data_IF_862657274459
#
_entry.id   IF_862657274459
#
_cell.length_a   1.000
_cell.length_b   1.000
_cell.length_c   1.000
_cell.angle_alpha   90.00
_cell.angle_beta   90.00
_cell.angle_gamma   90.00
#
_symmetry.space_group_name_H-M   'P 1'
#
loop_
_entity.id
_entity.type
_entity.pdbx_description
1 polymer ?
#
# COMPACT_ATOMS: atom_id res chain seq x y z
N UNK A 1 18.31 -23.89 -18.95
CA UNK A 1 19.55 -23.18 -18.19
C UNK A 1 19.97 -23.13 -17.07
N UNK A 2 19.14 -22.59 -15.90
CA UNK A 2 18.87 -22.63 -14.71
C UNK A 2 19.42 -24.15 -14.41
N UNK A 3 18.72 -24.82 -14.98
CA UNK A 3 18.65 -26.36 -14.39
C UNK A 3 19.72 -26.83 -14.19
N UNK A 4 20.50 -26.67 -15.90
CA UNK A 4 21.57 -27.52 -16.42
C UNK A 4 22.69 -27.01 -15.31
N UNK A 5 22.35 -25.33 -15.06
CA UNK A 5 23.56 -24.49 -13.93
C UNK A 5 23.61 -25.57 -12.40
N UNK A 6 22.23 -25.41 -12.21
CA UNK A 6 22.09 -26.52 -10.63
C UNK A 6 22.98 -27.54 -10.73
N UNK A 7 22.79 -28.44 -11.90
CA UNK A 7 23.25 -29.85 -11.71
C UNK A 7 24.47 -29.64 -11.83
N UNK A 8 25.56 -29.06 -12.54
CA UNK A 8 26.49 -28.62 -12.52
C UNK A 8 27.35 -28.20 -10.84
N UNK A 9 26.99 -27.34 -10.35
CA UNK A 9 27.09 -26.77 -9.23
C UNK A 9 27.02 -28.36 -8.12
N UNK A 10 26.08 -28.87 -8.12
CA UNK A 10 25.55 -30.06 -7.42
C UNK A 10 26.56 -31.10 -7.52
N UNK A 11 26.89 -31.47 -8.84
CA UNK A 11 28.16 -32.12 -9.14
C UNK A 11 29.74 -32.12 -8.65
N UNK A 12 29.45 -30.96 -8.15
CA UNK A 12 30.94 -30.59 -7.52
C UNK A 12 31.28 -30.20 -6.06
N UNK A 13 29.98 -29.91 -5.66
CA UNK A 13 29.60 -29.45 -4.19
C UNK A 13 28.65 -30.57 -3.14
N UNK A 14 28.12 -31.32 -3.83
CA UNK A 14 27.20 -32.59 -2.67
C UNK A 14 28.71 -33.79 -2.79
N UNK A 15 29.46 -33.95 -3.69
CA UNK A 15 30.53 -34.86 -3.07
C UNK A 15 31.29 -34.31 -2.13
N UNK A 16 31.93 -33.20 -1.96
CA UNK A 16 32.70 -32.83 -0.60
C UNK A 16 31.87 -32.17 0.65
N UNK A 17 30.48 -32.21 0.57
CA UNK A 17 29.25 -32.25 1.72
C UNK A 17 30.05 -33.63 2.63
N UNK A 18 30.48 -34.96 1.81
CA UNK A 18 30.29 -36.19 2.60
C UNK A 18 31.23 -35.79 3.56
N UNK A 19 32.27 -35.16 3.43
CA UNK A 19 33.45 -34.60 4.61
C UNK A 19 33.66 -33.76 5.28
N UNK A 20 33.48 -33.82 6.45
CA UNK A 20 33.55 -32.40 7.76
C UNK A 20 34.66 -31.67 7.44
N UNK A 21 35.43 -31.86 6.43
CA UNK A 21 37.14 -31.00 6.26
C UNK A 21 37.54 -32.02 4.50
N UNK A 22 38.21 -31.30 4.18
CA UNK A 22 38.70 -32.07 2.91
C UNK A 22 39.86 -30.93 2.25
N UNK A 23 41.31 -31.37 2.19
CA UNK A 23 42.32 -30.89 1.46
C UNK A 23 41.82 -30.33 -0.19
N UNK A 24 43.40 -29.31 -0.45
CA UNK A 24 43.34 -28.85 -2.13
C UNK A 24 43.81 -30.00 -3.08
N UNK A 25 44.19 -30.63 -2.54
CA UNK A 25 45.03 -31.59 -3.48
C UNK A 25 43.69 -32.99 -3.69
N UNK A 26 43.26 -33.32 -2.67
CA UNK A 26 42.23 -34.57 -2.77
C UNK A 26 40.71 -33.59 -3.44
N UNK A 27 40.83 -32.62 -3.77
CA UNK A 27 39.61 -32.28 -4.61
C UNK A 27 38.65 -32.79 -6.16
N UNK A 28 40.53 -33.45 -6.84
CA UNK A 28 39.77 -34.10 -7.85
C UNK A 28 39.97 -35.26 -8.11
N UNK A 29 40.05 -36.07 -6.57
CA UNK A 29 39.56 -36.86 -6.26
C UNK A 29 38.10 -37.53 -6.05
N UNK A 30 37.90 -36.64 -5.18
CA UNK A 30 36.22 -36.27 -4.26
C UNK A 30 35.36 -35.89 -5.72
N UNK A 31 35.64 -34.91 -6.22
CA UNK A 31 34.63 -34.54 -7.94
C UNK A 31 35.51 -35.07 -8.80
N UNK A 32 34.61 -36.35 -9.55
CA UNK A 32 34.53 -37.04 -10.88
C UNK A 32 34.80 -36.00 -11.94
N UNK A 33 33.79 -35.71 -12.73
CA UNK A 33 34.27 -36.03 -14.23
C UNK A 33 34.13 -34.33 -14.94
N UNK A 34 34.26 -33.44 -13.58
CA UNK A 34 33.94 -31.47 -13.56
C UNK A 34 35.49 -31.71 -13.98
N UNK A 35 35.77 -30.35 -14.81
CA UNK A 35 37.00 -29.89 -15.33
C UNK A 35 37.73 -29.33 -13.72
N UNK A 36 39.12 -29.63 -13.85
CA UNK A 36 39.57 -28.91 -12.63
C UNK A 36 39.95 -27.61 -12.43
N UNK A 37 39.32 -26.48 -13.76
CA UNK A 37 39.28 -24.75 -13.34
C UNK A 37 38.21 -24.67 -12.89
N UNK A 38 37.21 -25.62 -13.15
CA UNK A 38 35.63 -24.93 -12.66
C UNK A 38 35.36 -25.54 -11.31
N UNK A 39 35.92 -27.07 -10.81
CA UNK A 39 35.97 -27.45 -9.14
C UNK A 39 36.54 -26.34 -8.31
N UNK A 40 37.88 -25.99 -8.86
CA UNK A 40 38.87 -24.56 -7.94
C UNK A 40 37.93 -23.58 -7.94
N UNK A 41 37.22 -22.67 -9.24
CA UNK A 41 36.58 -21.90 -8.94
C UNK A 41 35.44 -21.50 -8.10
N UNK A 42 34.64 -22.99 -8.46
CA UNK A 42 33.30 -22.63 -7.29
C UNK A 42 33.38 -22.98 -5.91
N UNK A 43 34.68 -23.86 -5.37
CA UNK A 43 35.00 -23.65 -4.22
C UNK A 43 35.57 -22.32 -3.68
N UNK A 44 36.41 -22.06 -4.46
CA UNK A 44 36.51 -20.62 -4.11
C UNK A 44 35.88 -19.38 -3.71
N UNK A 45 34.54 -19.39 -4.54
CA UNK A 45 33.49 -18.66 -5.22
C UNK A 45 32.48 -19.18 -3.59
N UNK A 46 32.67 -20.35 -2.97
CA UNK A 46 32.06 -21.14 -1.32
C UNK A 46 32.63 -20.76 -0.69
N UNK A 47 33.95 -20.41 -0.81
CA UNK A 47 34.76 -19.43 0.35
C UNK A 47 34.80 -18.17 0.54
N UNK A 48 34.58 -17.09 -0.11
CA UNK A 48 34.29 -15.92 -0.30
C UNK A 48 32.74 -15.68 0.10
N UNK A 49 31.81 -16.75 0.30
CA UNK A 49 30.27 -16.30 0.47
C UNK A 49 30.65 -16.98 1.71
N UNK A 50 31.31 -17.76 2.64
CA UNK A 50 31.71 -17.65 3.68
C UNK A 50 30.79 -19.09 4.36
N UNK A 51 30.62 -20.13 3.23
CA UNK A 51 30.15 -21.20 3.21
C UNK A 51 31.30 -22.23 3.79
N UNK A 52 32.56 -21.79 3.55
CA UNK A 52 33.61 -22.81 3.60
C UNK A 52 35.20 -21.37 3.89
N UNK A 53 35.53 -21.98 5.01
CA UNK A 53 36.74 -21.82 5.54
C UNK A 53 37.61 -22.19 5.77
N UNK A 54 39.14 -21.20 5.22
CA UNK A 54 40.05 -22.08 4.58
C UNK A 54 41.30 -22.11 6.33
N UNK A 55 42.42 -23.24 6.00
CA UNK A 55 42.83 -23.15 7.32
C UNK A 55 44.11 -23.60 6.62
N UNK A 56 45.37 -23.13 6.89
CA UNK A 56 46.73 -23.80 6.06
C UNK A 56 47.71 -24.50 7.00
N UNK A 57 47.78 -25.52 6.90
CA UNK A 57 48.58 -26.63 7.98
C UNK A 57 48.95 -27.22 7.15
N UNK A 58 50.20 -27.78 7.99
CA UNK A 58 51.55 -28.29 6.89
C UNK A 58 51.99 -27.88 5.33
N UNK A 59 51.91 -26.65 5.15
CA UNK A 59 51.72 -26.33 3.86
C UNK A 59 51.14 -26.57 2.73
N UNK A 60 49.31 -26.93 3.43
CA UNK A 60 48.75 -27.35 2.79
C UNK A 60 47.46 -27.16 3.18
N UNK A 61 46.29 -26.50 2.08
CA UNK A 61 44.91 -26.00 2.47
C UNK A 61 44.01 -27.45 2.53
N UNK A 62 43.54 -26.67 3.96
CA UNK A 62 42.36 -27.68 3.88
C UNK A 62 41.08 -26.81 4.19
N UNK A 63 39.75 -27.04 3.86
CA UNK A 63 38.84 -26.47 3.55
C UNK A 63 37.51 -27.02 4.48
N UNK A 64 36.84 -26.04 5.63
CA UNK A 64 36.23 -26.54 6.41
C UNK A 64 34.55 -26.68 6.36
N UNK A 65 33.65 -26.88 6.65
CA UNK A 65 32.33 -26.26 6.64
C UNK A 65 31.90 -25.27 8.00
N UNK A 66 31.41 -23.99 7.27
CA UNK A 66 31.20 -23.38 8.85
C UNK A 66 29.52 -23.87 8.90
N UNK A 67 28.94 -24.47 8.77
CA UNK A 67 27.89 -24.95 8.92
C UNK A 67 27.75 -26.35 9.48
N UNK A 68 27.33 -27.04 10.75
CA UNK A 68 26.88 -28.18 11.02
C UNK A 68 25.92 -29.09 9.31
N UNK A 69 25.66 -28.70 8.82
CA UNK A 69 24.96 -28.89 7.95
C UNK A 69 25.52 -28.75 6.51
N UNK A 70 26.01 -29.16 5.80
CA UNK A 70 26.93 -28.73 4.75
C UNK A 70 25.75 -28.96 3.17
N UNK A 71 24.91 -29.80 3.68
CA UNK A 71 24.03 -29.97 1.92
C UNK A 71 23.04 -28.81 2.21
N UNK A 72 22.79 -27.98 3.53
CA UNK A 72 21.77 -27.42 3.32
C UNK A 72 22.26 -25.82 2.83
N UNK A 73 23.48 -25.65 3.49
CA UNK A 73 24.21 -24.51 3.22
C UNK A 73 25.00 -24.28 1.62
N UNK A 74 25.35 -25.60 1.22
CA UNK A 74 25.24 -25.81 -0.32
C UNK A 74 23.94 -25.35 -1.09
N UNK A 75 22.86 -25.64 -0.58
CA UNK A 75 22.01 -25.45 -1.55
C UNK A 75 21.79 -24.31 -1.07
N UNK A 76 21.55 -23.85 -0.22
CA UNK A 76 20.74 -21.89 -0.03
C UNK A 76 21.97 -21.28 -0.80
N UNK A 77 23.24 -21.59 -0.75
CA UNK A 77 24.14 -20.78 -1.82
C UNK A 77 24.29 -21.07 -3.39
N UNK A 78 23.87 -22.53 -3.43
CA UNK A 78 23.54 -22.74 -5.33
C UNK A 78 22.23 -21.89 -5.66
N UNK A 79 21.21 -22.09 -4.57
CA UNK A 79 19.69 -21.16 -5.03
C UNK A 79 20.40 -19.54 -5.16
N UNK A 80 21.30 -19.09 -4.51
CA UNK A 80 21.31 -17.51 -4.58
C UNK A 80 22.49 -17.39 -5.08
N UNK A 81 23.11 -18.11 -5.83
CA UNK A 81 23.76 -18.75 -7.30
C UNK A 81 23.19 -18.82 -8.40
N UNK A 82 22.69 -19.15 -8.51
CA UNK A 82 21.47 -19.91 -9.80
C UNK A 82 20.35 -18.84 -9.89
N UNK A 83 19.89 -17.93 -8.67
CA UNK A 83 18.56 -17.22 -8.69
C UNK A 83 19.65 -15.38 -8.01
N UNK A 84 20.92 -15.40 -8.48
CA UNK A 84 21.48 -14.14 -7.62
C UNK A 84 20.86 -13.37 -8.73
N UNK A 85 20.27 -11.83 -7.55
CA UNK A 85 20.18 -10.60 -7.63
C UNK A 85 20.00 -9.78 -9.22
N UNK A 86 19.33 -10.65 -9.93
CA UNK A 86 18.70 -10.55 -11.43
C UNK A 86 16.97 -10.38 -10.69
N UNK A 87 16.41 -9.35 -10.89
CA UNK A 87 14.59 -9.49 -10.67
C UNK A 87 14.17 -9.93 -11.45
N UNK A 88 14.83 -10.52 -12.94
CA UNK A 88 13.98 -11.04 -13.94
C UNK A 88 14.03 -12.48 -13.37
N UNK A 89 14.14 -13.23 -12.47
CA UNK A 89 14.03 -14.59 -11.84
C UNK A 89 13.37 -15.05 -11.05
N UNK A 90 12.97 -13.74 -9.93
CA UNK A 90 12.13 -14.03 -8.62
C UNK A 90 10.54 -14.38 -9.16
N UNK A 91 9.86 -15.01 -8.83
CA UNK A 91 8.21 -15.25 -9.52
C UNK A 91 7.40 -14.27 -9.60
N UNK A 92 7.01 -14.11 -10.67
CA UNK A 92 6.42 -12.56 -10.82
C UNK A 92 5.70 -12.18 -9.33
N UNK A 93 4.88 -13.12 -8.50
CA UNK A 93 3.82 -13.03 -7.45
C UNK A 93 4.62 -12.28 -6.60
N UNK A 94 6.13 -12.49 -6.48
CA UNK A 94 7.02 -11.94 -5.37
C UNK A 94 8.06 -10.63 -5.49
N UNK A 95 7.88 -10.57 -6.72
CA UNK A 95 8.15 -9.11 -7.48
C UNK A 95 7.51 -7.61 -7.12
N UNK A 96 8.11 -7.07 -6.20
CA UNK A 96 7.73 -5.93 -5.36
C UNK A 96 6.60 -5.08 -6.39
N UNK A 97 6.91 -4.66 -7.65
CA UNK A 97 5.74 -3.84 -8.62
C UNK A 97 4.86 -4.80 -8.74
N UNK A 98 4.59 -5.90 -9.05
CA UNK A 98 3.51 -7.16 -9.43
C UNK A 98 3.00 -7.04 -8.16
N UNK A 99 3.44 -7.54 -6.93
CA UNK A 99 2.70 -7.45 -5.74
C UNK A 99 2.35 -5.69 -5.43
N UNK A 100 2.45 -4.50 -5.85
CA UNK A 100 1.98 -3.45 -5.66
C UNK A 100 0.67 -3.27 -6.28
N UNK A 101 0.67 -4.10 -7.60
CA UNK A 101 -0.27 -3.53 -8.38
C UNK A 101 -1.46 -4.57 -7.95
N UNK A 102 -1.36 -5.98 -7.63
CA UNK A 102 -2.51 -6.98 -7.05
C UNK A 102 -2.68 -6.82 -5.81
N UNK A 103 -1.52 -6.55 -4.95
CA UNK A 103 -2.12 -6.62 -3.50
C UNK A 103 -2.18 -5.06 -2.76
N UNK A 104 -1.88 -3.74 -3.61
CA UNK A 104 -1.78 -2.78 -3.12
C UNK A 104 -0.68 -2.41 -2.25
N UNK A 105 -0.32 -1.06 -2.07
CA UNK A 105 1.19 -0.08 -1.39
C UNK A 105 0.87 -0.76 -0.08
N UNK A 106 -0.32 -1.18 1.05
CA UNK A 106 -0.11 -1.12 2.35
C UNK A 106 0.34 -2.45 2.62
N UNK A 107 0.74 -3.27 1.71
CA UNK A 107 0.83 -4.71 1.88
C UNK A 107 2.30 -5.09 1.37
N UNK A 108 3.09 -3.89 1.24
CA UNK A 108 4.52 -4.14 0.83
C UNK A 108 4.96 -3.83 2.05
N UNK A 109 6.64 -4.11 2.21
CA UNK A 109 7.43 -3.99 2.85
C UNK A 109 8.19 -2.31 2.69
N UNK A 110 8.69 -2.09 3.41
CA UNK A 110 9.55 -0.87 3.49
C UNK A 110 10.56 -1.24 2.13
N UNK A 111 11.29 -1.91 2.05
CA UNK A 111 11.86 -2.45 1.46
C UNK A 111 11.71 -2.82 0.07
N UNK A 112 10.54 -3.58 0.13
CA UNK A 112 9.92 -3.58 -1.23
C UNK A 112 9.30 -1.55 -2.04
N UNK A 113 8.74 -1.18 -0.84
CA UNK A 113 9.19 0.06 -1.54
C UNK A 113 10.06 0.79 -2.24
N UNK A 114 11.37 1.03 -1.64
CA UNK A 114 12.48 1.09 -1.46
C UNK A 114 12.93 1.01 -3.10
N UNK A 115 12.81 -0.34 -2.96
CA UNK A 115 13.34 -1.47 -3.86
C UNK A 115 12.21 -0.69 -5.79
N UNK A 116 11.14 -0.54 -5.64
CA UNK A 116 10.46 -0.28 -6.21
C UNK A 116 10.71 0.96 -6.82
N UNK A 117 11.43 2.05 -5.67
CA UNK A 117 11.57 3.55 -6.15
C UNK A 117 13.61 3.48 -6.20
N UNK A 118 13.74 2.44 -6.21
CA UNK A 118 15.51 2.35 -7.14
C UNK A 118 15.03 1.84 -8.27
N UNK A 119 13.93 1.36 -9.16
CA UNK A 119 13.44 0.71 -10.36
C UNK A 119 14.88 -0.11 -10.77
N UNK A 120 15.64 0.20 -11.19
CA UNK A 120 16.73 -0.49 -11.86
C UNK A 120 17.89 -1.21 -10.59
N UNK A 121 18.48 -2.07 -10.36
CA UNK A 121 20.18 -2.40 -10.07
C UNK A 121 20.76 -1.73 -10.60
N UNK A 122 22.21 -1.74 -10.29
CA UNK A 122 23.72 -2.02 -11.49
C UNK A 122 24.40 -3.02 -11.53
N UNK A 123 25.03 -3.55 -11.96
CA UNK A 123 25.90 -4.47 -12.23
C UNK A 123 26.36 -4.81 -10.73
N UNK A 124 26.50 -5.91 -9.83
CA UNK A 124 26.92 -6.58 -8.55
C UNK A 124 25.71 -6.26 -7.90
N UNK A 125 24.71 -5.21 -7.78
CA UNK A 125 23.79 -5.14 -7.29
C UNK A 125 22.02 -4.96 -7.68
N UNK A 126 21.13 -5.50 -7.23
CA UNK A 126 19.88 -5.30 -7.72
C UNK A 126 19.11 -4.22 -6.94
N UNK A 127 18.03 -4.15 -7.59
CA UNK A 127 17.44 -2.91 -6.79
C UNK A 127 16.39 -3.22 -5.58
N UNK A 128 16.32 -4.83 -5.40
CA UNK A 128 15.90 -5.02 -4.06
C UNK A 128 16.68 -5.65 -3.31
N UNK A 129 18.11 -6.17 -3.48
CA UNK A 129 19.04 -5.73 -2.77
C UNK A 129 19.38 -4.18 -2.28
N UNK A 130 19.15 -3.55 -2.89
CA UNK A 130 19.64 -1.69 -2.62
C UNK A 130 18.23 -1.32 -1.60
N UNK A 131 17.19 -1.35 -2.38
CA UNK A 131 16.17 -1.63 -1.09
C UNK A 131 15.92 -2.30 0.40
N UNK A 132 16.52 -3.82 0.32
CA UNK A 132 16.83 -3.89 1.66
C UNK A 132 17.67 -3.59 2.57
N UNK A 133 19.47 -3.06 2.09
CA UNK A 133 20.05 -2.33 2.81
C UNK A 133 19.65 -1.30 3.28
N UNK A 134 18.71 -0.13 2.13
CA UNK A 134 18.14 1.15 2.60
C UNK A 134 17.50 0.59 4.34
N UNK A 135 16.32 -0.27 3.56
CA UNK A 135 15.37 -0.12 5.10
C UNK A 135 16.02 -1.21 6.50
N UNK A 136 17.03 -1.70 6.17
CA UNK A 136 17.89 -2.38 7.03
C UNK A 136 18.58 -0.83 8.05
N UNK A 137 18.79 -0.07 7.01
CA UNK A 137 19.58 0.44 7.55
C UNK A 137 18.94 1.96 8.58
N UNK A 138 18.02 2.20 7.94
CA UNK A 138 16.27 3.19 8.17
C UNK A 138 15.47 2.50 8.75
N UNK A 139 15.47 1.39 9.63
CA UNK A 139 15.07 0.90 10.40
C UNK A 139 14.39 1.34 11.34
N UNK A 140 12.80 1.51 11.57
CA UNK A 140 12.52 2.80 12.75
C UNK A 140 12.85 4.13 12.74
N UNK A 141 13.77 4.55 11.57
CA UNK A 141 13.96 6.01 11.47
C UNK A 141 13.92 6.59 9.91
N UNK A 142 12.91 5.83 8.91
CA UNK A 142 12.62 6.05 7.55
C UNK A 142 12.10 7.64 7.43
N UNK A 143 11.94 8.80 8.67
CA UNK A 143 11.91 9.93 8.23
C UNK A 143 13.07 10.36 8.02
N UNK A 144 14.36 9.83 8.37
CA UNK A 144 15.74 10.15 8.56
C UNK A 144 16.37 10.24 6.93
N UNK A 145 15.85 9.45 5.85
CA UNK A 145 16.13 9.37 4.53
C UNK A 145 15.54 10.12 3.86
N UNK A 146 15.23 11.44 4.14
CA UNK A 146 14.53 12.34 3.56
C UNK A 146 16.26 14.08 3.70
N UNK A 147 16.34 13.63 4.87
CA UNK A 147 17.69 14.20 5.01
C UNK A 147 19.44 13.93 4.99
N UNK A 148 18.82 12.36 3.94
CA UNK A 148 20.58 11.83 4.00
C UNK A 148 20.58 12.27 2.66
N UNK A 149 21.69 12.55 1.91
CA UNK A 149 22.57 12.94 1.17
C UNK A 149 22.40 11.77 -0.11
N UNK A 150 22.51 12.28 -1.28
CA UNK A 150 23.25 10.68 -2.39
C UNK A 150 24.09 10.59 -1.99
N UNK A 151 25.79 11.45 -1.82
CA UNK A 151 26.51 10.55 -1.15
C UNK A 151 26.51 9.27 -0.25
N UNK A 152 26.06 9.72 0.82
CA UNK A 152 25.97 9.30 1.92
C UNK A 152 24.95 7.85 1.41
N UNK A 153 23.76 8.03 0.51
CA UNK A 153 23.26 7.25 0.36
C UNK A 153 23.93 5.83 -0.57
N UNK A 154 24.60 6.11 -0.97
CA UNK A 154 25.58 5.34 -1.88
C UNK A 154 26.06 4.88 -1.59
N UNK A 155 27.26 4.99 -0.38
CA UNK A 155 27.87 4.30 0.24
C UNK A 155 27.36 3.31 1.35
N UNK A 156 25.80 3.28 1.58
CA UNK A 156 24.87 1.91 1.64
C UNK A 156 24.39 1.36 0.58
N UNK A 157 24.58 1.83 -0.30
CA UNK A 157 24.02 0.83 -1.61
C UNK A 157 24.38 1.76 -3.09
N UNK A 158 25.46 1.29 -3.64
CA UNK A 158 25.66 1.61 -5.02
C UNK A 158 24.48 1.32 -5.83
N UNK A 159 23.41 0.94 -5.71
CA UNK A 159 22.32 1.15 -6.64
C UNK A 159 21.36 2.28 -6.69
N UNK A 160 21.56 3.31 -5.60
CA UNK A 160 21.28 4.12 -5.50
C UNK A 160 21.80 5.14 -6.91
N UNK A 161 21.37 5.57 -7.90
CA UNK A 161 21.59 6.09 -8.76
C UNK A 161 21.48 7.62 -8.60
N UNK A 162 21.57 8.70 -9.44
CA UNK A 162 20.79 9.82 -9.02
C UNK A 162 19.37 9.91 -9.52
N UNK A 163 19.05 9.34 -10.41
CA UNK A 163 17.59 8.98 -11.12
C UNK A 163 17.17 8.55 -10.04
N UNK A 164 17.04 7.50 -9.38
CA UNK A 164 16.70 6.61 -8.28
C UNK A 164 16.69 7.63 -6.96
N UNK A 165 17.46 8.13 -6.53
CA UNK A 165 17.43 9.10 -5.71
C UNK A 165 16.44 10.36 -5.54
N UNK A 166 16.46 11.13 -6.95
CA UNK A 166 15.57 12.35 -7.24
C UNK A 166 13.95 11.92 -6.95
N UNK A 167 13.81 9.92 -7.84
CA UNK A 167 12.31 9.35 -7.54
C UNK A 167 12.12 9.03 -5.73
N UNK A 168 12.74 8.48 -4.71
CA UNK A 168 13.04 8.48 -3.85
C UNK A 168 13.02 9.89 -2.80
N UNK A 169 13.51 10.83 -3.29
CA UNK A 169 13.30 12.65 -2.23
C UNK A 169 11.60 12.74 -2.96
N UNK A 170 11.32 12.30 -4.17
CA UNK A 170 9.99 13.05 -4.63
C UNK A 170 8.98 12.21 -3.89
N UNK A 171 9.28 10.73 -3.92
CA UNK A 171 8.46 10.02 -3.36
C UNK A 171 7.74 10.62 -1.68
N UNK A 172 8.76 10.50 -0.74
CA UNK A 172 8.99 11.12 0.26
C UNK A 172 8.14 12.37 0.58
N UNK A 173 8.56 13.84 -0.21
CA UNK A 173 8.01 14.75 -0.31
C UNK A 173 6.63 15.03 -0.46
N UNK A 174 6.40 14.11 -1.27
CA UNK A 174 4.66 13.86 -1.86
C UNK A 174 4.25 13.29 -1.13
N UNK A 175 4.77 12.28 -0.57
CA UNK A 175 4.45 11.65 1.01
C UNK A 175 3.82 12.74 2.25
N UNK A 176 4.47 13.47 2.53
CA UNK A 176 4.81 14.82 3.23
C UNK A 176 3.47 15.61 3.57
N UNK A 177 3.74 15.95 1.87
CA UNK A 177 2.34 17.15 0.97
C UNK A 177 1.03 16.12 1.16
N UNK A 178 0.94 15.10 0.79
CA UNK A 178 -0.32 14.38 0.97
C UNK A 178 -0.94 14.09 2.44
N UNK A 179 0.24 13.86 3.17
CA UNK A 179 0.08 13.66 5.26
C UNK A 179 -0.69 15.17 5.41
N UNK A 180 0.05 16.05 5.11
CA UNK A 180 -0.34 17.69 5.24
C UNK A 180 -1.73 18.55 4.65
N UNK A 181 -2.14 17.70 3.53
CA UNK A 181 -3.28 17.75 2.53
C UNK A 181 -4.23 17.33 3.15
N UNK A 182 -3.79 16.11 3.77
CA UNK A 182 -4.79 15.47 4.91
C UNK A 182 -5.43 15.93 6.59
N UNK A 183 -4.11 16.78 7.44
CA UNK A 183 -4.09 16.95 7.88
C UNK A 183 -4.99 18.96 7.97
N UNK A 184 -4.65 19.35 6.74
CA UNK A 184 -5.34 20.65 6.73
C UNK A 184 -6.77 20.30 5.82
N UNK A 185 -7.45 19.25 5.84
CA UNK A 185 -8.81 19.36 5.48
C UNK A 185 -9.01 19.26 7.24
N UNK A 186 -10.01 20.13 7.14
CA UNK A 186 -10.57 20.52 8.76
C UNK A 186 -10.86 19.03 9.64
N UNK A 187 -10.14 19.03 10.85
CA UNK A 187 -10.15 17.97 11.85
C UNK A 187 -10.92 18.00 12.05
N UNK A 188 -11.41 16.80 12.82
CA UNK A 188 -12.37 15.14 13.10
C UNK A 188 -13.92 15.76 11.93
N UNK A 189 -14.07 14.80 11.64
CA UNK A 189 -16.26 14.62 11.26
C UNK A 189 -16.92 14.74 12.17
N UNK A 190 -17.14 16.24 12.44
CA UNK A 190 -18.21 17.09 13.45
C UNK A 190 -19.36 16.16 13.48
N UNK A 191 -19.27 15.31 14.87
CA UNK A 191 -20.65 14.64 15.04
C UNK A 191 -21.27 15.48 14.99
N UNK A 192 -22.41 15.34 14.64
CA UNK A 192 -23.78 16.11 14.30
C UNK A 192 -24.67 15.68 15.34
N UNK A 193 -24.99 16.35 16.37
CA UNK A 193 -25.76 16.11 17.10
C UNK A 193 -26.88 17.57 17.52
N UNK A 194 -26.82 18.11 16.73
CA UNK A 194 -28.15 19.39 16.64
C UNK A 194 -28.29 19.80 15.01
N UNK A 195 -29.46 20.32 15.26
CA UNK A 195 -30.08 21.08 13.63
C UNK A 195 -29.04 21.89 12.76
N UNK A 196 -28.59 22.95 14.24
CA UNK A 196 -27.75 23.85 14.08
C UNK A 196 -25.91 23.34 13.40
N UNK A 197 -25.62 22.18 13.62
CA UNK A 197 -24.50 21.52 13.68
C UNK A 197 -25.07 20.72 11.96
N UNK A 198 -25.83 20.23 11.84
CA UNK A 198 -26.39 19.57 10.66
C UNK A 198 -26.34 20.95 9.48
N UNK A 199 -27.09 21.77 9.91
CA UNK A 199 -26.73 22.92 8.67
C UNK A 199 -26.00 23.64 8.37
N UNK A 200 -25.35 23.35 9.18
CA UNK A 200 -23.62 24.42 8.73
C UNK A 200 -23.06 23.31 8.00
N UNK A 201 -22.98 21.55 8.81
CA UNK A 201 -22.38 20.79 8.08
C UNK A 201 -22.94 20.74 6.14
N UNK A 202 -24.12 20.85 6.16
CA UNK A 202 -24.66 20.58 5.36
C UNK A 202 -24.73 22.04 4.12
N UNK A 203 -24.53 23.31 4.48
CA UNK A 203 -23.91 24.16 4.01
C UNK A 203 -22.90 24.33 3.45
N UNK A 204 -21.89 24.44 4.00
CA UNK A 204 -20.64 23.45 3.93
C UNK A 204 -20.49 22.74 2.40
N UNK A 205 -20.62 21.45 2.91
CA UNK A 205 -20.61 19.85 2.05
C UNK A 205 -21.31 20.53 0.68
N UNK A 206 -22.46 21.06 0.38
CA UNK A 206 -23.21 21.35 -0.17
C UNK A 206 -23.16 22.58 -1.31
N UNK A 207 -21.92 23.28 -0.82
CA UNK A 207 -22.01 25.01 -1.06
C UNK A 207 -21.93 25.10 -2.64
N UNK A 208 -21.57 24.21 -3.53
CA UNK A 208 -21.84 23.77 -4.75
C UNK A 208 -23.11 23.95 -5.71
N UNK A 209 -24.68 23.55 -4.42
CA UNK A 209 -25.59 23.54 -4.71
C UNK A 209 -26.31 24.80 -4.86
N UNK A 210 -25.53 25.13 -3.67
CA UNK A 210 -26.25 26.80 -3.68
C UNK A 210 -25.48 27.90 -4.90
N UNK A 211 -25.03 27.34 -5.32
CA UNK A 211 -24.42 28.54 -6.43
C UNK A 211 -24.09 28.25 -7.70
N UNK A 212 -24.07 26.71 -8.68
CA UNK A 212 -23.85 26.43 -9.38
C UNK A 212 -25.09 25.38 -9.71
N UNK A 213 -25.62 24.80 -9.07
CA UNK A 213 -26.88 24.24 -9.63
C UNK A 213 -27.99 25.08 -10.23
N UNK A 214 -28.22 24.01 -11.69
CA UNK A 214 -29.41 24.76 -12.16
C UNK A 214 -30.54 23.85 -12.01
N UNK A 215 -30.14 22.51 -11.53
CA UNK A 215 -31.45 21.75 -11.03
C UNK A 215 -31.36 21.16 -9.68
N UNK A 216 -32.67 20.67 -8.85
CA UNK A 216 -32.60 20.34 -7.51
C UNK A 216 -32.17 19.05 -7.99
N UNK A 217 -31.12 18.29 -6.88
CA UNK A 217 -30.73 17.55 -6.43
C UNK A 217 -30.88 17.09 -5.16
N UNK A 218 -31.43 15.60 -4.37
CA UNK A 218 -31.93 15.10 -3.49
C UNK A 218 -30.48 14.32 -3.33
N UNK A 219 -29.65 14.85 -1.79
CA UNK A 219 -28.76 14.11 -1.60
C UNK A 219 -29.22 12.98 0.00
N UNK A 220 -28.15 12.41 0.26
CA UNK A 220 -28.43 11.76 1.54
C UNK A 220 -26.69 11.84 2.10
N UNK A 221 -26.82 12.09 3.55
CA UNK A 221 -25.70 12.58 4.06
C UNK A 221 -25.53 10.71 4.92
N UNK A 222 -25.27 9.14 4.99
CA UNK A 222 -24.77 8.62 5.86
C UNK A 222 -23.91 8.55 7.14
N UNK A 223 -24.56 8.22 8.09
CA UNK A 223 -23.60 8.66 9.35
C UNK A 223 -23.85 7.46 10.49
N UNK A 224 -22.90 6.99 11.24
CA UNK A 224 -22.13 5.72 12.05
C UNK A 224 -23.07 6.19 13.02
N UNK A 225 -22.82 4.98 14.15
CA UNK A 225 -23.63 5.31 15.45
C UNK A 225 -23.01 6.17 16.57
N UNK A 226 -22.02 6.75 15.98
CA UNK A 226 -21.98 8.27 16.81
C UNK A 226 -22.07 9.52 15.77
N UNK A 227 -23.42 9.56 14.79
CA UNK A 227 -23.86 10.50 14.44
C UNK A 227 -21.89 11.31 13.56
N UNK A 228 -21.50 10.48 12.97
CA UNK A 228 -20.30 11.18 12.11
C UNK A 228 -20.22 10.95 10.73
N UNK A 229 -20.51 11.58 10.05
CA UNK A 229 -20.58 11.39 8.24
C UNK A 229 -19.52 10.32 7.97
N UNK A 230 -20.27 9.10 7.26
CA UNK A 230 -19.19 8.64 6.71
C UNK A 230 -19.25 8.85 5.09
N UNK A 231 -20.43 8.84 4.57
CA UNK A 231 -20.31 9.72 3.20
C UNK A 231 -21.83 10.41 2.57
N UNK A 232 -21.48 11.16 1.44
CA UNK A 232 -22.32 11.60 0.46
C UNK A 232 -23.21 10.96 -0.83
N UNK A 233 -24.59 10.66 -0.66
CA UNK A 233 -24.55 10.02 -1.95
C UNK A 233 -25.87 11.16 -2.13
N UNK A 234 -25.68 10.85 -3.62
CA UNK A 234 -26.88 11.65 -4.81
C UNK A 234 -27.87 10.80 -5.36
N UNK A 235 -29.25 11.41 -4.63
CA UNK A 235 -30.08 9.89 -4.85
C UNK A 235 -31.05 10.26 -6.42
N UNK A 236 -30.94 11.72 -6.12
CA UNK A 236 -32.16 11.95 -8.25
C UNK A 236 -31.43 13.67 -8.23
N UNK A 237 -31.63 13.94 -9.60
CA UNK A 237 -31.26 15.22 -10.15
C UNK A 237 -32.58 15.58 -11.23
N UNK A 238 -33.23 16.51 -11.00
CA UNK A 238 -34.23 16.47 -11.46
C UNK A 238 -35.02 17.47 -10.44
N UNK A 239 -36.54 17.50 -10.74
CA UNK A 239 -37.61 18.41 -9.97
C UNK A 239 -38.20 17.50 -8.84
N UNK A 240 -38.07 17.32 -7.53
CA UNK A 240 -38.56 16.92 -6.69
C UNK A 240 -39.83 16.23 -6.86
N UNK A 241 -40.12 15.65 -7.60
CA UNK A 241 -41.44 14.92 -7.30
C UNK A 241 -41.19 13.63 -7.04
N UNK A 242 -42.27 13.46 -5.54
CA UNK A 242 -42.68 12.02 -4.67
C UNK A 242 -42.57 11.05 -5.08
N UNK A 243 -42.40 10.34 -6.71
CA UNK A 243 -42.39 9.33 -7.16
C UNK A 243 -40.21 9.18 -7.80
N UNK A 244 -40.41 10.05 -7.64
CA UNK A 244 -37.88 10.15 -7.86
C UNK A 244 -37.88 9.71 -6.25
N UNK A 245 -37.69 10.11 -4.96
CA UNK A 245 -37.32 10.02 -4.34
C UNK A 245 -37.72 8.98 -3.19
N UNK A 246 -37.71 7.64 -4.33
CA UNK A 246 -38.11 6.20 -3.24
C UNK A 246 -37.40 5.90 -2.19
N UNK A 247 -37.92 5.42 -0.99
CA UNK A 247 -37.09 4.65 0.09
C UNK A 247 -36.32 3.96 -0.36
N UNK A 248 -36.61 2.92 -1.13
CA UNK A 248 -35.43 2.34 -1.72
C UNK A 248 -34.25 2.02 -2.76
N UNK A 249 -34.14 3.45 -3.16
CA UNK A 249 -32.98 3.93 -3.18
C UNK A 249 -32.41 4.96 -2.60
N UNK A 250 -32.90 5.62 -1.47
CA UNK A 250 -32.54 6.24 -0.43
C UNK A 250 -31.72 5.19 0.97
N UNK A 251 -32.34 4.12 0.94
CA UNK A 251 -31.77 3.35 2.02
C UNK A 251 -30.70 2.18 1.54
N UNK A 252 -30.95 2.10 0.06
CA UNK A 252 -29.88 1.19 -0.67
C UNK A 252 -28.35 1.47 -0.38
N UNK A 253 -27.86 2.54 -0.59
CA UNK A 253 -26.72 3.25 -0.17
C UNK A 253 -25.95 3.45 1.26
N UNK A 254 -27.37 3.33 2.40
CA UNK A 254 -27.29 3.92 3.63
C UNK A 254 -26.94 2.10 4.11
N UNK A 255 -27.39 1.13 3.77
CA UNK A 255 -27.25 -0.41 4.32
C UNK A 255 -26.02 -0.78 3.72
N UNK A 256 -25.75 -0.33 2.28
CA UNK A 256 -24.01 -0.35 2.04
C UNK A 256 -23.38 0.08 2.55
N UNK A 257 -23.50 1.52 3.19
CA UNK A 257 -22.48 1.89 4.53
C UNK A 257 -22.63 1.64 5.88
N UNK A 258 -23.31 0.87 5.90
CA UNK A 258 -23.48 0.06 7.69
C UNK A 258 -23.90 1.46 8.48
N UNK A 259 -24.64 2.16 7.76
CA UNK A 259 -24.98 3.54 8.44
C UNK A 259 -26.72 3.74 9.57
N UNK A 260 -26.13 3.69 10.68
CA UNK A 260 -26.66 4.46 11.52
C UNK A 260 -28.19 4.82 11.59
N UNK A 261 -27.67 5.91 10.69
CA UNK A 261 -28.71 7.35 10.34
C UNK A 261 -28.20 7.80 8.98
N UNK A 262 -29.52 8.76 8.46
CA UNK A 262 -28.88 9.57 7.62
C UNK A 262 -29.41 11.21 7.86
N UNK A 263 -28.51 12.09 7.36
CA UNK A 263 -29.24 12.83 6.81
C UNK A 263 -29.76 13.28 5.60
N UNK A 264 -31.49 13.94 5.53
CA UNK A 264 -31.47 14.40 4.28
C UNK A 264 -31.28 15.84 3.63
N UNK A 265 -31.09 15.74 2.57
CA UNK A 265 -30.61 17.00 1.85
C UNK A 265 -30.70 17.61 0.30
N UNK A 266 -31.78 18.66 0.33
CA UNK A 266 -31.97 19.37 -1.39
C UNK A 266 -31.54 20.76 -1.05
N UNK A 267 -31.57 21.05 -2.71
CA UNK A 267 -31.77 22.05 -2.86
C UNK A 267 -32.07 22.59 -3.56
N UNK A 268 -32.84 23.81 -3.18
CA UNK A 268 -33.60 25.14 -4.01
C UNK A 268 -33.17 26.11 -4.95
N UNK A 269 -32.87 25.54 -6.02
CA UNK A 269 -32.40 26.67 -7.22
C UNK A 269 -32.84 27.64 -6.93
N UNK A 270 -33.87 28.25 -6.69
CA UNK A 270 -34.85 29.57 -6.58
C UNK A 270 -34.19 30.64 -5.94
N UNK A 271 -33.29 29.68 -4.92
CA UNK A 271 -32.90 30.58 -3.81
C UNK A 271 -33.92 30.72 -2.44
N UNK A 272 -35.25 30.51 -2.69
CA UNK A 272 -35.89 30.37 -1.17
C UNK A 272 -35.56 29.06 -0.82
N UNK A 273 -35.42 29.19 0.56
CA UNK A 273 -34.92 27.76 1.20
C UNK A 273 -36.22 26.93 1.95
N UNK A 274 -37.78 28.04 1.79
CA UNK A 274 -38.68 27.40 2.20
C UNK A 274 -39.13 25.86 1.77
N UNK A 275 -39.16 24.71 2.60
CA UNK A 275 -39.57 23.96 2.38
C UNK A 275 -40.86 23.98 1.63
N UNK A 276 -41.27 23.30 0.99
CA UNK A 276 -42.56 22.83 0.15
C UNK A 276 -43.26 21.51 1.01
N UNK A 277 -45.03 21.40 0.35
CA UNK A 277 -45.86 20.59 1.11
C UNK A 277 -45.02 19.25 0.96
N UNK A 278 -44.72 18.98 -0.54
CA UNK A 278 -44.08 17.62 -1.01
C UNK A 278 -42.26 17.47 -0.52
N UNK A 279 -41.64 18.19 0.18
CA UNK A 279 -40.57 18.31 0.88
C UNK A 279 -40.93 17.30 2.48
N UNK A 280 -42.44 17.86 2.96
CA UNK A 280 -42.33 17.13 4.07
C UNK A 280 -42.88 15.84 3.87
N UNK A 281 -43.59 16.03 2.97
CA UNK A 281 -44.66 14.77 2.38
C UNK A 281 -43.41 13.48 1.91
N UNK A 282 -42.47 13.62 1.58
CA UNK A 282 -41.15 13.45 1.36
C UNK A 282 -40.14 12.80 2.09
N UNK A 283 -39.95 13.33 3.82
CA UNK A 283 -39.50 13.86 4.78
C UNK A 283 -40.19 12.72 6.20
N UNK A 284 -41.69 12.74 5.88
CA UNK A 284 -42.34 12.06 6.66
C UNK A 284 -42.65 10.39 5.91
N UNK A 285 -42.31 10.29 4.97
CA UNK A 285 -42.40 8.97 4.30
C UNK A 285 -41.53 8.08 4.31
N UNK A 286 -40.21 9.01 4.04
CA UNK A 286 -38.67 8.73 4.29
C UNK A 286 -38.46 8.13 6.10
N UNK A 287 -38.79 8.84 6.71
CA UNK A 287 -38.87 8.82 8.35
C UNK A 287 -39.67 7.56 8.34
N UNK A 288 -40.68 7.07 8.12
CA UNK A 288 -41.42 6.18 8.52
C UNK A 288 -40.79 4.84 8.07
N UNK A 289 -40.61 4.78 6.61
CA UNK A 289 -39.25 3.83 5.99
C UNK A 289 -38.31 3.24 6.96
N UNK A 290 -37.04 4.59 6.92
CA UNK A 290 -36.02 4.45 8.35
C UNK A 290 -36.55 3.48 9.80
N UNK A 291 -37.87 4.07 10.37
CA UNK A 291 -37.83 3.24 11.45
C UNK A 291 -38.42 1.91 11.42
N UNK A 292 -38.75 1.80 10.14
CA UNK A 292 -38.75 -0.20 9.69
C UNK A 292 -38.18 -0.89 9.48
N UNK A 293 -36.60 -0.07 8.73
CA UNK A 293 -35.21 -0.46 8.78
C UNK A 293 -34.33 -0.37 9.45
N UNK A 294 -34.59 0.65 10.86
CA UNK A 294 -33.50 0.55 11.63
C UNK A 294 -32.56 1.50 11.40
N UNK A 295 -32.78 2.50 10.48
CA UNK A 295 -31.55 3.62 10.31
C UNK A 295 -32.64 4.92 10.15
N UNK A 296 -32.03 5.83 11.00
CA UNK A 296 -32.92 6.49 11.58
C UNK A 296 -32.57 8.02 10.92
N UNK A 297 -33.46 8.08 10.20
CA UNK A 297 -33.67 10.21 9.48
C UNK A 297 -33.48 10.58 10.76
N UNK A 298 -32.29 11.48 10.88
CA UNK A 298 -31.83 12.50 11.90
C UNK A 298 -33.01 14.18 11.63
N UNK A 299 -32.68 14.70 10.47
CA UNK A 299 -32.94 15.76 9.85
C UNK A 299 -33.23 16.10 8.18
N UNK A 300 -34.07 16.77 7.80
CA UNK A 300 -33.72 17.12 6.49
C UNK A 300 -33.46 18.49 6.04
N UNK A 301 -32.82 19.00 5.00
CA UNK A 301 -31.63 20.11 5.47
C UNK A 301 -31.80 20.92 3.55
N UNK A 302 -32.77 21.79 3.64
CA UNK A 302 -33.47 22.54 2.63
C UNK A 302 -31.79 23.29 2.45
N UNK A 303 -30.72 23.23 1.20
CA UNK A 303 -30.04 24.56 0.97
C UNK A 303 -30.57 25.05 -0.19
N UNK A 304 -30.34 26.55 0.14
CA UNK A 304 -30.44 27.52 -0.77
C UNK A 304 -29.00 28.53 -0.58
N UNK A 305 -28.97 29.44 -1.57
CA UNK A 305 -28.62 30.38 -1.89
C UNK A 305 -27.84 31.03 -0.53
N UNK A 306 -28.55 31.75 0.44
CA UNK A 306 -28.13 32.39 0.98
C UNK A 306 -28.20 31.69 2.54
N UNK A 307 -29.30 30.63 2.50
CA UNK A 307 -29.06 30.28 3.93
C UNK A 307 -29.67 28.63 3.70
N UNK A 308 -29.10 27.51 4.85
CA UNK A 308 -29.62 26.60 4.87
C UNK A 308 -30.86 26.77 6.17
N UNK A 309 -31.90 25.61 5.72
CA UNK A 309 -33.08 25.91 7.19
C UNK A 309 -33.67 23.47 6.72
N UNK A 310 -33.46 23.87 8.29
CA UNK A 310 -34.24 22.37 8.74
C UNK A 310 -35.55 22.41 8.44
N UNK A 311 -36.38 21.24 7.95
CA UNK A 311 -37.85 21.30 7.90
C UNK A 311 -38.05 20.49 9.18
N UNK A 312 -37.09 20.45 9.99
CA UNK A 312 -37.24 19.44 11.49
C UNK A 312 -37.94 20.62 12.29
N UNK A 313 -36.91 22.28 12.58
CA UNK A 313 -37.05 23.27 12.98
C UNK A 313 -38.58 24.00 12.13
N UNK A 314 -39.18 23.53 11.37
CA UNK A 314 -39.75 24.36 10.52
C UNK A 314 -41.31 23.90 10.64
N UNK A 315 -41.49 23.01 11.43
CA UNK A 315 -42.83 22.40 11.89
C UNK A 315 -43.20 22.89 13.55
#
# INVERSE_FOLDING_TARGET
MSELRRTRYQSVLYPLTQRKRFRRSEMSEIVGEETSGFVTRTVNEVVRAGVLTTVKQDDEIHYEWTSPNPVVAVDQWIDRRIHGDQVKETPEQERPRERLLRLGAASLSDADLLAILIRVGIVGESAVTGGHKLANRFHEELDRLRDTGLPELRDITPAVTKASYCQIMAALELGRRASESARQRPAEIHKITSTIEATQYCAEKFAYLAGDAVQEEFHIVTLDTKHKPIRSHRITVGTLDASLVHPREVFRPAIRDAAAAVLLVHNHPSGDPTPSREDHAVTDRLTEAGKLIGIVVLDHIVVARQRCVSIREDS
#
